data_IF_194148060775
#
_entry.id   IF_194148060775
#
_cell.length_a   1.000
_cell.length_b   1.000
_cell.length_c   1.000
_cell.angle_alpha   90.00
_cell.angle_beta   90.00
_cell.angle_gamma   90.00
#
_symmetry.space_group_name_H-M   'P 1'
#
loop_
_entity.id
_entity.type
_entity.pdbx_description
1 polymer ?
#
# COMPACT_ATOMS: atom_id res chain seq x y z
N UNK A 1 -6.47 -8.48 -1.96
CA UNK A 1 -6.85 -7.89 -0.97
C UNK A 1 -7.54 -8.85 0.11
N UNK A 2 -7.43 -9.04 1.61
CA UNK A 2 -8.68 -9.52 2.55
C UNK A 2 -8.74 -10.97 1.48
N UNK A 3 -9.93 -11.70 1.82
CA UNK A 3 -10.37 -12.32 1.63
C UNK A 3 -10.28 -13.40 -0.13
N UNK A 4 -9.71 -12.52 -0.69
CA UNK A 4 -9.11 -13.10 -2.10
C UNK A 4 -7.23 -13.31 -1.61
N UNK A 5 -6.85 -13.23 -0.81
CA UNK A 5 -5.70 -13.77 -0.25
C UNK A 5 -5.88 -14.88 0.10
N UNK A 6 -6.56 -15.81 0.84
CA UNK A 6 -6.89 -17.23 1.03
C UNK A 6 -6.86 -17.91 -0.40
N UNK A 7 -7.35 -17.55 -1.34
CA UNK A 7 -7.79 -18.39 -2.94
C UNK A 7 -6.37 -18.15 -3.53
N UNK A 8 -5.43 -16.96 -3.43
CA UNK A 8 -4.39 -16.77 -4.22
C UNK A 8 -3.16 -18.47 -4.64
N UNK A 9 -2.87 -18.85 -5.57
CA UNK A 9 -2.15 -19.91 -5.31
C UNK A 9 -0.92 -19.78 -4.99
N UNK A 10 0.06 -20.21 -4.75
CA UNK A 10 1.41 -20.30 -4.29
C UNK A 10 2.17 -19.41 -5.15
N UNK A 11 2.17 -19.30 -6.18
CA UNK A 11 2.90 -18.90 -7.58
C UNK A 11 1.84 -17.93 -8.47
N UNK A 12 2.35 -16.42 -8.80
CA UNK A 12 1.88 -15.46 -8.97
C UNK A 12 1.88 -16.05 -10.85
N UNK A 13 1.39 -15.58 -11.32
CA UNK A 13 1.47 -15.58 -13.07
C UNK A 13 2.69 -14.79 -13.50
N UNK A 14 3.93 -15.11 -13.88
CA UNK A 14 4.99 -14.90 -14.25
C UNK A 14 5.54 -13.47 -13.25
N UNK A 15 6.92 -14.03 -13.01
CA UNK A 15 8.15 -13.20 -12.46
C UNK A 15 8.65 -12.62 -13.61
N UNK A 16 8.36 -12.77 -14.76
CA UNK A 16 9.52 -12.86 -15.78
C UNK A 16 8.62 -11.20 -15.82
N UNK A 17 10.09 -10.37 -16.35
CA UNK A 17 10.14 -9.06 -16.51
C UNK A 17 8.42 -8.38 -17.62
N UNK A 18 8.20 -7.60 -17.36
CA UNK A 18 8.80 -6.08 -16.62
C UNK A 18 8.85 -6.54 -14.81
N UNK A 19 8.34 -7.50 -14.28
CA UNK A 19 8.02 -7.66 -12.78
C UNK A 19 6.99 -8.67 -12.68
N UNK A 20 6.68 -8.58 -11.13
CA UNK A 20 5.09 -8.96 -10.90
C UNK A 20 4.28 -8.06 -11.48
N UNK A 21 3.37 -8.82 -11.57
CA UNK A 21 1.86 -8.24 -12.04
C UNK A 21 0.79 -7.86 -11.24
N UNK A 22 1.20 -9.09 -9.98
CA UNK A 22 0.12 -8.90 -8.53
C UNK A 22 0.47 -8.06 -7.76
N UNK A 23 -0.37 -7.41 -7.28
CA UNK A 23 0.34 -6.88 -5.66
C UNK A 23 -1.19 -7.21 -5.10
N UNK A 24 -0.43 -7.55 -3.31
CA UNK A 24 -1.65 -8.25 -2.55
C UNK A 24 -1.28 -6.92 -1.33
N UNK A 25 -2.32 -6.97 -0.53
CA UNK A 25 -2.18 -5.90 0.78
C UNK A 25 -3.05 -6.48 1.78
N UNK A 26 -2.57 -7.40 2.31
CA UNK A 26 -2.56 -8.26 3.44
C UNK A 26 -2.36 -6.73 4.48
N UNK A 27 -3.45 -7.12 5.98
CA UNK A 27 -3.29 -6.77 7.16
C UNK A 27 -2.36 -7.48 7.69
N UNK A 28 -1.85 -6.61 8.82
CA UNK A 28 -0.90 -8.04 9.18
C UNK A 28 -1.68 -9.30 10.17
N UNK A 29 -3.24 -8.95 10.26
CA UNK A 29 -3.66 -10.04 10.80
C UNK A 29 -3.69 -11.13 9.17
N UNK A 30 -4.00 -10.37 8.28
CA UNK A 30 -3.80 -11.39 7.23
C UNK A 30 -2.56 -12.15 6.83
N UNK A 31 -1.75 -11.47 6.53
CA UNK A 31 -0.73 -11.91 6.70
C UNK A 31 0.16 -12.48 7.31
N UNK A 32 -0.05 -12.56 8.45
CA UNK A 32 0.08 -13.89 9.45
C UNK A 32 -0.70 -14.91 9.33
N UNK A 33 -2.07 -15.06 9.12
CA UNK A 33 -2.64 -15.79 8.57
C UNK A 33 -2.14 -16.89 7.52
N UNK A 34 -1.51 -15.89 6.15
CA UNK A 34 -1.61 -16.21 5.04
C UNK A 34 0.23 -16.99 5.42
N UNK A 35 1.54 -16.68 6.11
CA UNK A 35 2.12 -16.95 6.53
C UNK A 35 2.75 -17.74 7.23
N UNK A 36 1.62 -18.37 8.16
CA UNK A 36 1.69 -18.84 9.23
C UNK A 36 2.95 -18.47 10.34
N UNK A 37 2.84 -16.77 10.42
CA UNK A 37 3.27 -16.20 11.27
C UNK A 37 2.69 -15.66 12.55
N UNK A 38 3.58 -15.13 13.53
CA UNK A 38 2.82 -14.49 14.96
C UNK A 38 3.39 -13.14 15.44
N UNK A 39 4.44 -13.06 14.77
CA UNK A 39 5.28 -12.00 15.06
C UNK A 39 4.82 -10.88 13.91
N UNK A 40 4.99 -9.29 14.26
CA UNK A 40 5.21 -8.08 12.84
C UNK A 40 6.39 -8.54 12.07
N UNK A 41 6.43 -8.96 10.35
CA UNK A 41 7.15 -9.10 9.93
C UNK A 41 8.32 -8.04 10.05
N UNK A 42 9.54 -8.66 9.79
CA UNK A 42 10.92 -7.57 9.58
C UNK A 42 11.10 -7.06 8.00
N UNK A 43 12.22 -6.60 7.57
CA UNK A 43 12.19 -5.94 5.93
C UNK A 43 12.14 -7.54 4.89
N UNK A 44 13.32 -8.14 5.83
CA UNK A 44 13.94 -9.40 5.44
C UNK A 44 12.67 -10.29 4.98
N UNK A 45 11.65 -10.62 6.08
CA UNK A 45 10.96 -11.53 5.90
C UNK A 45 9.71 -11.32 4.60
N UNK A 46 9.62 -9.64 4.90
CA UNK A 46 8.22 -9.22 3.94
C UNK A 46 9.16 -9.58 2.50
N UNK A 47 10.68 -8.71 2.21
CA UNK A 47 11.30 -9.38 0.86
C UNK A 47 11.29 -10.89 0.41
N UNK A 48 11.89 -11.53 1.45
CA UNK A 48 11.31 -13.04 1.41
C UNK A 48 9.92 -14.15 0.75
N UNK A 49 9.19 -13.16 1.37
CA UNK A 49 7.46 -13.40 1.40
C UNK A 49 7.05 -13.01 -0.17
N UNK A 50 7.31 -11.87 -0.48
CA UNK A 50 7.61 -11.56 -1.94
C UNK A 50 8.05 -12.15 -3.14
N UNK A 51 9.29 -12.63 -3.09
CA UNK A 51 10.10 -13.50 -3.76
C UNK A 51 9.20 -14.82 -3.79
N UNK A 52 9.24 -15.34 -3.06
CA UNK A 52 8.39 -16.37 -2.44
C UNK A 52 7.44 -16.86 -3.65
N UNK A 53 6.21 -15.81 -3.32
CA UNK A 53 5.53 -15.90 -4.05
C UNK A 53 5.09 -15.26 -5.47
N UNK A 54 6.13 -14.42 -5.98
CA UNK A 54 6.12 -13.65 -7.07
C UNK A 54 5.50 -12.19 -7.42
N UNK A 55 5.28 -11.67 -6.48
CA UNK A 55 4.07 -10.81 -6.46
C UNK A 55 4.88 -9.50 -5.83
N UNK A 56 4.25 -8.11 -5.77
CA UNK A 56 4.21 -7.18 -4.86
C UNK A 56 3.27 -7.28 -3.55
N UNK A 57 3.86 -6.90 -2.55
CA UNK A 57 2.90 -7.42 -1.10
C UNK A 57 3.40 -6.29 -0.39
N UNK A 58 2.05 -5.33 -0.14
CA UNK A 58 1.78 -4.35 1.03
C UNK A 58 1.17 -4.69 2.36
N UNK A 59 2.52 -5.07 3.27
CA UNK A 59 1.30 -5.85 4.54
C UNK A 59 1.26 -3.95 5.03
N UNK A 60 -0.31 -3.93 5.72
CA UNK A 60 -0.64 -2.66 6.48
C UNK A 60 -0.71 -3.20 7.61
N UNK A 61 -0.11 -2.18 8.82
CA UNK A 61 -0.37 -2.58 9.94
C UNK A 61 0.01 -0.82 10.22
N UNK A 62 0.52 -0.89 11.93
CA UNK A 62 0.96 0.24 12.50
C UNK A 62 2.59 0.96 11.64
N UNK A 63 3.39 -0.14 10.94
CA UNK A 63 4.16 0.25 10.17
C UNK A 63 3.45 -0.92 8.69
N UNK A 64 3.53 0.01 7.92
CA UNK A 64 3.45 -0.63 6.31
C UNK A 64 4.62 -1.07 5.47
N UNK A 65 4.73 -2.44 5.07
CA UNK A 65 5.65 -2.51 4.20
C UNK A 65 5.26 -2.59 3.14
N UNK A 66 6.39 -2.30 1.81
CA UNK A 66 6.24 -2.81 0.72
C UNK A 66 7.10 -3.39 -0.01
N UNK A 67 7.06 -4.58 -0.86
CA UNK A 67 8.16 -5.32 -1.11
C UNK A 67 7.72 -6.10 -2.31
N UNK A 68 8.59 -5.69 -3.67
CA UNK A 68 8.82 -6.59 -4.63
C UNK A 68 9.53 -7.82 -4.60
N UNK A 69 10.03 -7.82 -3.57
CA UNK A 69 11.14 -8.88 -3.39
C UNK A 69 12.53 -8.16 -3.02
N UNK A 70 13.04 -7.91 -4.57
CA UNK A 70 14.32 -6.69 -5.07
C UNK A 70 14.59 -5.93 -4.22
N UNK A 71 13.52 -5.32 -3.78
CA UNK A 71 13.22 -4.21 -3.23
C UNK A 71 12.05 -4.09 -2.09
N UNK A 72 12.76 -3.39 -0.68
CA UNK A 72 11.67 -3.41 -0.11
C UNK A 72 11.66 -1.50 1.06
N UNK A 73 10.78 -1.06 1.02
CA UNK A 73 10.29 0.09 1.73
C UNK A 73 9.60 -0.01 2.82
N UNK A 74 9.78 0.97 4.11
CA UNK A 74 9.33 1.16 5.34
C UNK A 74 8.03 2.27 4.96
N UNK A 75 7.09 2.31 5.02
CA UNK A 75 6.18 3.41 5.76
C UNK A 75 5.18 3.58 6.62
N UNK A 76 6.36 4.16 7.65
CA UNK A 76 5.78 4.78 9.04
C UNK A 76 4.84 6.08 8.86
N UNK A 77 4.57 6.60 7.50
CA UNK A 77 3.93 7.94 7.64
C UNK A 77 2.42 7.18 7.75
N UNK A 78 2.04 7.19 9.08
CA UNK A 78 0.58 6.71 8.79
C UNK A 78 -0.07 7.12 10.07
N UNK A 79 -1.35 8.00 10.50
CA UNK A 79 -1.63 8.70 11.82
C UNK A 79 -2.81 7.33 12.05
N UNK A 80 -2.40 7.84 13.68
CA UNK A 80 -3.29 6.80 14.54
C UNK A 80 -4.70 7.45 14.31
N UNK A 81 -5.46 8.30 13.66
CA UNK A 81 -6.66 8.91 13.46
C UNK A 81 -6.96 7.85 11.94
N UNK A 82 -6.40 7.27 11.11
CA UNK A 82 -6.30 6.72 10.54
C UNK A 82 -7.50 5.51 10.57
N UNK A 83 -6.90 5.10 11.57
CA UNK A 83 -7.41 2.94 12.22
C UNK A 83 -8.85 3.60 12.43
N UNK A 84 -9.17 3.21 10.73
CA UNK A 84 -11.40 3.48 10.78
C UNK A 84 -11.72 2.64 9.54
N UNK A 85 -12.78 1.67 9.79
CA UNK A 85 -13.19 0.76 8.91
C UNK A 85 -13.72 1.62 7.46
N UNK A 86 -12.78 1.04 6.59
CA UNK A 86 -12.89 1.70 5.02
C UNK A 86 -11.53 2.27 4.39
N UNK A 87 -10.94 2.25 5.37
CA UNK A 87 -9.18 2.98 4.88
C UNK A 87 -8.42 1.75 4.40
N UNK A 88 -8.56 0.45 4.07
CA UNK A 88 -8.09 -0.14 3.23
C UNK A 88 -9.07 -0.67 2.00
N UNK A 89 -9.78 -0.28 2.18
CA UNK A 89 -10.93 0.32 0.51
C UNK A 89 -9.96 1.37 -0.26
N UNK A 90 -9.73 2.80 0.88
CA UNK A 90 -9.81 3.13 -0.24
C UNK A 90 -8.18 3.05 -0.43
N UNK A 91 -7.11 2.92 -0.05
CA UNK A 91 -6.12 2.26 -0.06
C UNK A 91 -5.90 1.37 -1.48
N UNK A 92 -6.81 0.46 -1.41
CA UNK A 92 -6.90 -0.48 -2.32
C UNK A 92 -8.00 -0.31 -3.83
N UNK A 93 -8.61 0.69 -3.85
CA UNK A 93 -8.76 1.59 -4.60
C UNK A 93 -8.16 2.81 -5.26
N UNK A 94 -6.96 3.24 -4.84
CA UNK A 94 -6.01 3.80 -5.42
C UNK A 94 -5.06 3.17 -6.29
N UNK A 95 -4.61 2.26 -5.41
CA UNK A 95 -4.06 0.78 -5.87
C UNK A 95 -4.63 0.35 -7.33
N UNK A 96 -5.68 -0.20 -7.40
CA UNK A 96 -6.74 -0.60 -8.34
C UNK A 96 -6.76 0.24 -9.77
N UNK A 97 -6.69 1.87 -8.96
CA UNK A 97 -6.80 2.90 -9.95
C UNK A 97 -5.57 2.84 -10.83
N UNK A 98 -4.52 3.46 -10.51
CA UNK A 98 -3.06 3.28 -10.27
C UNK A 98 -2.95 2.28 -11.53
N UNK A 99 -3.16 0.83 -10.98
CA UNK A 99 -2.53 -0.49 -11.86
C UNK A 99 -3.62 -0.18 -13.21
N UNK A 100 -4.94 0.08 -13.28
CA UNK A 100 -5.41 0.16 -14.27
C UNK A 100 -5.05 1.28 -15.33
N UNK A 101 -4.15 2.12 -14.95
CA UNK A 101 -2.95 2.97 -16.15
C UNK A 101 -2.00 2.16 -16.61
N UNK A 102 -1.94 0.74 -16.08
CA UNK A 102 -0.68 0.16 -16.38
C UNK A 102 0.93 0.73 -15.53
N UNK A 103 0.43 1.17 -14.51
CA UNK A 103 1.55 1.86 -13.23
C UNK A 103 1.94 0.42 -12.90
N UNK A 104 3.23 -0.04 -12.92
CA UNK A 104 3.97 -1.05 -11.93
C UNK A 104 3.44 -1.50 -10.50
N UNK A 105 3.20 -2.56 -10.24
CA UNK A 105 2.77 -2.20 -8.49
C UNK A 105 3.77 -1.99 -7.91
N UNK A 106 5.06 -2.28 -7.90
CA UNK A 106 5.91 -1.59 -6.83
C UNK A 106 5.59 -0.32 -6.83
N UNK A 107 5.63 0.99 -8.12
CA UNK A 107 5.38 2.38 -8.46
C UNK A 107 3.91 2.64 -7.44
N UNK A 108 3.35 1.73 -8.03
CA UNK A 108 1.58 2.30 -7.87
C UNK A 108 1.72 1.67 -6.02
N UNK A 109 2.23 0.86 -5.75
CA UNK A 109 1.74 0.54 -4.02
C UNK A 109 2.71 2.45 -3.25
N UNK A 110 3.85 2.72 -3.74
CA UNK A 110 4.53 3.92 -3.30
C UNK A 110 3.90 5.24 -3.22
N UNK A 111 3.21 5.03 -4.70
CA UNK A 111 2.64 6.16 -4.71
C UNK A 111 1.10 6.07 -4.02
N UNK A 112 0.44 4.70 -3.76
CA UNK A 112 -0.73 4.66 -2.76
C UNK A 112 -0.23 4.99 -1.18
N UNK A 113 0.69 4.55 -0.99
CA UNK A 113 0.94 4.73 0.39
C UNK A 113 1.20 6.51 1.07
N UNK A 114 1.96 6.83 -0.23
CA UNK A 114 2.31 8.95 0.13
C UNK A 114 0.69 9.21 0.00
N UNK A 115 0.35 9.47 -1.27
CA UNK A 115 -1.12 10.08 -1.94
C UNK A 115 -1.85 9.70 -0.22
N UNK A 116 -1.98 8.55 -0.02
CA UNK A 116 -3.38 8.27 0.97
C UNK A 116 -2.74 8.91 2.55
N UNK A 117 -1.32 8.60 2.44
CA UNK A 117 -1.15 9.25 4.46
C UNK A 117 -0.51 10.64 4.15
N UNK A 118 -0.53 11.69 3.49
CA UNK A 118 -0.63 12.83 2.80
C UNK A 118 -2.00 13.32 3.04
N UNK A 119 -2.69 12.56 2.36
CA UNK A 119 -4.37 12.76 2.25
C UNK A 119 -4.74 12.13 4.45
N UNK A 120 -4.87 11.65 4.58
CA UNK A 120 -4.82 11.47 5.84
C UNK A 120 -4.04 12.15 6.79
N UNK A 121 -3.14 12.77 6.95
CA UNK A 121 -2.81 13.46 7.15
C UNK A 121 -2.96 14.96 7.63
N UNK A 122 -3.57 15.69 6.05
CA UNK A 122 -4.40 16.82 6.45
C UNK A 122 -6.10 16.11 6.83
N UNK A 123 -6.81 15.70 6.73
CA UNK A 123 -7.79 15.26 7.05
C UNK A 123 -7.74 15.40 8.49
N UNK A 124 -7.02 14.75 9.15
CA UNK A 124 -6.77 14.43 10.85
C UNK A 124 -6.23 15.77 11.46
N UNK A 125 -5.91 17.30 10.54
CA UNK A 125 -5.71 18.29 11.06
C UNK A 125 -7.16 19.36 11.47
N UNK A 126 -8.24 18.62 10.75
CA UNK A 126 -9.29 19.35 11.02
C UNK A 126 -10.37 18.18 11.72
N UNK A 127 -10.88 17.17 11.70
CA UNK A 127 -11.14 16.23 12.22
C UNK A 127 -10.69 15.42 13.67
N UNK A 128 -9.31 15.28 13.49
CA UNK A 128 -8.66 14.62 14.70
C UNK A 128 -9.19 13.18 14.19
N UNK A 129 -9.56 12.41 16.13
CA UNK A 129 -10.00 11.45 15.83
C UNK A 129 -11.65 10.83 15.48
N UNK A 130 -12.21 12.04 15.19
CA UNK A 130 -13.21 12.01 14.12
C UNK A 130 -13.40 11.73 12.84
N UNK A 131 -11.92 11.47 12.43
CA UNK A 131 -11.57 11.19 11.04
C UNK A 131 -12.31 10.20 10.40
N UNK A 132 -13.10 10.06 9.26
CA UNK A 132 -13.93 9.22 8.34
C UNK A 132 -12.86 8.76 6.78
N UNK A 133 -12.89 7.63 6.15
CA UNK A 133 -12.42 7.41 5.14
C UNK A 133 -12.49 8.17 4.06
N UNK A 134 -13.81 8.60 3.96
CA UNK A 134 -14.10 9.50 3.20
C UNK A 134 -13.67 10.91 3.37
N UNK A 135 -13.34 11.48 3.87
CA UNK A 135 -12.12 12.40 4.81
C UNK A 135 -10.86 12.26 4.06
N UNK A 136 -10.45 10.71 4.14
CA UNK A 136 -9.51 10.90 3.38
C UNK A 136 -9.53 10.89 1.67
N UNK A 137 -10.27 10.87 1.33
CA UNK A 137 -10.58 10.48 -0.42
C UNK A 137 -10.45 11.48 -1.35
N UNK A 138 -11.32 12.92 -0.16
CA UNK A 138 -11.60 14.28 -0.86
C UNK A 138 -10.41 15.03 -0.82
N UNK A 139 -9.20 14.35 0.19
CA UNK A 139 -7.64 15.67 -0.01
C UNK A 139 -6.75 14.44 -1.19
N UNK A 140 -7.27 13.13 -1.61
CA UNK A 140 -6.18 12.48 -2.19
C UNK A 140 -5.51 13.31 -3.41
N UNK A 141 -6.71 13.29 -4.53
CA UNK A 141 -6.50 14.52 -5.55
C UNK A 141 -5.31 15.90 -5.57
N UNK A 142 -5.62 16.35 -4.25
CA UNK A 142 -4.70 16.87 -3.53
C UNK A 142 -3.35 16.55 -3.07
N UNK A 143 -3.50 15.63 -2.43
CA UNK A 143 -1.67 15.05 -2.49
C UNK A 143 -1.33 14.65 -3.65
N UNK A 144 -2.18 14.10 -4.21
CA UNK A 144 -1.07 13.09 -5.88
C UNK A 144 -1.17 14.84 -6.83
N UNK A 145 -1.78 16.16 -6.86
CA UNK A 145 -1.13 17.42 -7.54
C UNK A 145 0.02 17.72 -6.43
N UNK A 146 0.08 18.01 -5.46
CA UNK A 146 1.45 18.29 -4.59
C UNK A 146 2.62 17.50 -4.72
N UNK A 147 2.61 16.35 -5.06
CA UNK A 147 3.57 15.37 -5.36
C UNK A 147 4.38 15.60 -6.54
N UNK A 148 3.03 16.19 -7.48
CA UNK A 148 3.83 16.10 -8.71
C UNK A 148 4.65 17.35 -8.81
N UNK A 149 4.07 18.48 -8.29
CA UNK A 149 4.67 19.93 -8.42
C UNK A 149 6.02 20.02 -7.16
N UNK A 150 6.16 19.30 -6.45
CA UNK A 150 7.33 19.02 -5.46
C UNK A 150 8.50 18.25 -6.34
N UNK A 151 7.99 17.60 -7.46
CA UNK A 151 9.44 16.60 -8.22
C UNK A 151 10.03 17.95 -8.79
N UNK A 152 11.90 17.46 -8.39
CA UNK A 152 12.44 18.51 -9.07
C UNK A 152 12.62 18.30 -10.85
N UNK A 153 11.71 19.18 -11.32
CA UNK A 153 11.09 18.94 -13.18
C UNK A 153 10.13 19.82 -13.32
N UNK A 154 8.91 20.24 -12.23
CA UNK A 154 7.93 20.41 -12.98
C UNK A 154 7.85 22.48 -12.57
N UNK A 155 8.69 23.20 -12.56
CA UNK A 155 8.50 24.61 -12.68
C UNK A 155 8.94 24.72 -13.93
N UNK A 156 8.23 24.86 -14.98
CA UNK A 156 8.24 25.48 -16.07
C UNK A 156 8.67 26.92 -16.16
#
# INVERSE_FOLDING_TARGET
>A
DADALAVLSDRSPSASPPGPTVLATPNLGEYRRWFQGTAEPTADEVSDRARLRGLTLLVKGATDWLSDGPRTVRNDHHHRAMTVGGMGDVLDGVLGGLLSQGIEPWVAGRLALYWVGEAGARAERHKGFGLLASDVIEEIPRSAIEALDGAPGTQA
#
